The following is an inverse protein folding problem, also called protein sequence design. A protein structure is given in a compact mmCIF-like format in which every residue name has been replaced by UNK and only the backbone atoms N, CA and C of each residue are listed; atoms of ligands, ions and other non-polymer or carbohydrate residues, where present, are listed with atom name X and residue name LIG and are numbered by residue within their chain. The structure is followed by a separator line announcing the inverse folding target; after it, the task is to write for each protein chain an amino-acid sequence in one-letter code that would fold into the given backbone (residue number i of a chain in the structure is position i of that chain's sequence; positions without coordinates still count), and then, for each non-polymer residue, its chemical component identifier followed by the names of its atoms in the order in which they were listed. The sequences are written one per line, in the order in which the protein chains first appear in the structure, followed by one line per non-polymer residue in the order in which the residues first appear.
data_IF_141363383547
#
_entry.id   IF_141363383547
#
_cell.length_a   1.000
_cell.length_b   1.000
_cell.length_c   1.000
_cell.angle_alpha   90.00
_cell.angle_beta   90.00
_cell.angle_gamma   90.00
#
_symmetry.space_group_name_H-M   'P 1'
#
loop_
_entity.id
_entity.type
_entity.pdbx_description
1 polymer ?
#
# COMPACT_ATOMS: atom_id res chain seq x y z
N UNK A 1 9.19 4.46 26.71
CA UNK A 1 8.95 3.67 25.41
C UNK A 1 8.68 4.77 24.21
N UNK A 2 9.41 4.41 23.20
CA UNK A 2 9.66 5.28 21.75
C UNK A 2 8.33 5.15 20.79
N UNK A 3 8.21 6.61 20.96
CA UNK A 3 7.16 6.52 20.19
C UNK A 3 5.87 5.79 19.13
N UNK A 4 7.01 5.57 18.31
CA UNK A 4 6.88 4.23 17.49
C UNK A 4 6.30 2.92 17.93
N UNK A 5 7.02 3.03 18.96
CA UNK A 5 6.80 1.14 19.57
C UNK A 5 5.56 0.86 19.75
N UNK A 6 4.79 1.81 20.35
CA UNK A 6 3.22 2.26 21.12
C UNK A 6 2.31 2.42 19.73
N UNK A 7 2.58 2.86 18.54
CA UNK A 7 1.87 2.99 17.31
C UNK A 7 1.56 1.77 17.12
N UNK A 8 2.65 1.00 16.82
CA UNK A 8 3.07 -0.40 16.00
C UNK A 8 1.62 -1.49 16.78
N UNK A 9 2.14 -1.05 18.62
CA UNK A 9 1.37 -2.15 19.28
C UNK A 9 -0.17 -1.67 19.31
N UNK A 10 -0.84 -0.66 19.28
CA UNK A 10 -1.75 -0.07 18.43
C UNK A 10 -2.66 -0.48 17.22
N UNK A 11 -1.67 -0.56 16.01
CA UNK A 11 -2.01 -1.02 14.82
C UNK A 11 -2.40 -2.63 14.79
N UNK A 12 -1.26 -3.30 15.37
CA UNK A 12 -1.78 -4.76 15.34
C UNK A 12 -2.76 -5.15 16.27
N UNK A 13 -3.19 -4.33 17.13
CA UNK A 13 -4.35 -4.70 18.11
C UNK A 13 -5.89 -4.55 16.66
N UNK A 14 -5.84 -3.97 16.14
CA UNK A 14 -7.02 -3.07 15.05
C UNK A 14 -6.86 -4.18 13.53
N UNK A 15 -8.32 -5.02 14.19
CA UNK A 15 -8.46 -6.44 12.87
C UNK A 15 -8.36 -5.12 11.09
N UNK A 16 -8.57 -4.40 11.11
CA UNK A 16 -8.88 -3.56 9.90
C UNK A 16 -7.36 -3.00 9.14
N UNK A 17 -6.38 -3.25 10.06
CA UNK A 17 -5.03 -3.09 9.69
C UNK A 17 -4.30 -4.46 9.30
N UNK A 18 -3.80 -4.08 8.49
CA UNK A 18 -3.00 -5.33 7.66
C UNK A 18 -1.59 -5.92 8.21
N UNK A 19 -1.60 -6.61 8.79
CA UNK A 19 -0.52 -6.77 9.50
C UNK A 19 0.87 -7.14 9.01
N UNK A 20 1.08 -7.40 7.75
CA UNK A 20 2.06 -7.08 6.22
C UNK A 20 2.89 -6.02 6.55
N UNK A 21 2.08 -4.93 6.93
CA UNK A 21 2.59 -3.42 7.42
C UNK A 21 4.17 -3.66 7.89
N UNK A 22 4.18 -4.58 8.90
CA UNK A 22 5.06 -4.88 10.02
C UNK A 22 6.01 -6.13 9.67
N UNK A 23 6.00 -6.12 8.09
CA UNK A 23 6.64 -7.60 7.80
C UNK A 23 8.36 -7.57 7.47
N UNK A 24 9.48 -7.86 7.93
CA UNK A 24 10.91 -7.99 7.56
C UNK A 24 10.70 -8.14 6.11
N UNK A 25 11.88 -8.13 4.98
CA UNK A 25 12.44 -8.16 4.23
C UNK A 25 12.02 -9.88 3.80
N UNK A 26 12.38 -10.20 5.23
CA UNK A 26 12.60 -12.50 5.35
C UNK A 26 11.15 -12.49 5.31
N UNK A 27 10.26 -11.69 5.69
CA UNK A 27 8.89 -11.82 5.68
C UNK A 27 8.40 -12.18 4.81
N UNK A 28 8.54 -11.19 4.08
CA UNK A 28 7.91 -10.96 2.24
C UNK A 28 8.37 -11.55 1.42
N UNK A 29 9.67 -11.65 1.45
CA UNK A 29 10.30 -12.90 0.51
C UNK A 29 10.24 -14.42 0.70
N UNK A 30 9.98 -14.41 1.82
CA UNK A 30 9.05 -16.03 2.21
C UNK A 30 7.71 -16.35 2.09
N UNK A 31 6.99 -14.77 1.60
CA UNK A 31 5.71 -14.48 1.61
C UNK A 31 5.04 -15.17 0.32
N UNK A 32 6.39 -14.21 -0.30
CA UNK A 32 6.67 -14.43 -2.53
C UNK A 32 6.82 -16.26 -3.05
N UNK A 33 7.48 -16.63 -1.73
CA UNK A 33 8.27 -18.09 -2.61
C UNK A 33 7.13 -18.90 -1.72
N UNK A 34 6.86 -19.24 -0.63
CA UNK A 34 5.99 -19.97 0.14
C UNK A 34 4.73 -19.70 -0.69
N UNK A 35 3.74 -18.59 -0.35
CA UNK A 35 2.60 -18.67 -0.17
C UNK A 35 2.00 -18.21 -1.78
N UNK A 36 3.12 -17.74 -2.62
CA UNK A 36 2.65 -17.36 -4.19
C UNK A 36 3.49 -18.33 -5.03
N UNK A 37 4.15 -19.30 -4.52
CA UNK A 37 4.94 -20.35 -5.23
C UNK A 37 5.57 -20.06 -6.18
N UNK A 38 6.49 -18.28 -5.87
CA UNK A 38 7.50 -17.91 -7.03
C UNK A 38 9.01 -17.41 -6.18
N UNK A 39 9.21 -19.10 -5.99
CA UNK A 39 10.40 -19.40 -5.10
C UNK A 39 11.45 -18.38 -5.29
N UNK A 40 11.88 -18.33 -7.41
CA UNK A 40 12.74 -17.90 -8.15
C UNK A 40 12.82 -15.94 -7.57
N UNK A 41 11.79 -15.26 -7.13
CA UNK A 41 11.70 -14.07 -6.98
C UNK A 41 11.81 -13.89 -5.19
N UNK A 42 12.52 -14.68 -4.81
CA UNK A 42 13.26 -14.75 -3.11
C UNK A 42 14.41 -13.81 -3.14
N UNK A 43 15.21 -14.21 -4.05
CA UNK A 43 16.37 -12.71 -3.87
C UNK A 43 16.25 -11.51 -4.36
N UNK A 44 15.38 -11.55 -5.60
CA UNK A 44 14.96 -10.66 -6.02
C UNK A 44 14.08 -9.24 -5.18
N UNK A 45 13.43 -10.04 -4.39
CA UNK A 45 12.59 -8.92 -3.02
C UNK A 45 13.66 -9.00 -1.66
N UNK A 46 14.60 -9.59 -1.05
CA UNK A 46 16.16 -9.49 -0.46
C UNK A 46 16.70 -8.68 -1.02
N UNK A 47 16.51 -8.80 -1.99
CA UNK A 47 18.30 -7.36 -2.92
C UNK A 47 17.75 -6.69 -3.17
N UNK A 48 16.23 -6.12 -3.13
CA UNK A 48 15.75 -4.41 -3.21
C UNK A 48 15.19 -4.20 -1.98
N UNK A 49 15.08 -4.91 -1.11
CA UNK A 49 14.88 -4.54 0.58
C UNK A 49 13.31 -4.18 0.71
N UNK A 50 12.67 -5.19 -0.04
CA UNK A 50 11.30 -4.58 0.00
C UNK A 50 10.42 -5.38 1.26
N UNK A 51 10.29 -4.94 2.16
CA UNK A 51 9.72 -4.73 3.60
C UNK A 51 7.87 -4.60 3.36
N UNK A 52 7.19 -5.30 4.35
CA UNK A 52 5.78 -4.95 4.36
C UNK A 52 5.43 -3.03 3.84
N UNK A 53 5.81 -2.15 4.41
CA UNK A 53 5.35 -1.21 3.96
C UNK A 53 5.97 -0.74 2.49
N UNK A 54 7.01 -1.10 2.22
CA UNK A 54 7.33 -1.43 0.78
C UNK A 54 6.20 -2.00 -0.45
N UNK A 55 5.67 -2.94 0.02
CA UNK A 55 4.85 -3.24 -0.80
C UNK A 55 3.68 -2.64 -1.39
N UNK A 56 3.44 -1.50 -0.27
CA UNK A 56 2.29 -0.60 -0.94
C UNK A 56 2.96 0.09 -2.39
N UNK A 57 3.92 0.36 -2.48
CA UNK A 57 4.64 0.80 -3.74
C UNK A 57 4.67 -0.49 -4.91
N UNK A 58 4.86 -1.75 -4.51
CA UNK A 58 5.31 -2.88 -5.86
C UNK A 58 3.74 -3.21 -6.67
N UNK A 59 3.67 -2.52 -7.78
CA UNK A 59 2.65 -1.87 -8.69
C UNK A 59 3.13 -3.13 -10.00
N UNK A 60 2.12 -3.45 -10.49
CA UNK A 60 2.35 -4.12 -12.20
C UNK A 60 3.84 -2.89 -12.82
N UNK A 61 3.64 -2.18 -12.88
CA UNK A 61 4.68 -1.02 -13.47
C UNK A 61 5.96 -1.14 -12.44
N UNK A 62 5.95 -1.26 -11.53
CA UNK A 62 7.55 -1.57 -10.37
C UNK A 62 7.46 -3.16 -10.63
N UNK A 63 7.04 -3.80 -10.72
CA UNK A 63 7.69 -5.43 -10.43
C UNK A 63 8.71 -5.54 -11.81
N UNK A 64 8.73 -5.05 -13.13
CA UNK A 64 9.65 -5.39 -13.54
C UNK A 64 11.49 -4.45 -13.52
N UNK A 65 11.17 -3.90 -12.54
CA UNK A 65 12.46 -2.66 -11.71
C UNK A 65 12.75 -3.50 -11.12
N UNK A 66 12.45 -4.65 -9.93
CA UNK A 66 13.20 -5.22 -9.51
C UNK A 66 13.29 -6.59 -9.61
N UNK A 67 12.75 -6.83 -11.26
CA UNK A 67 13.60 -8.22 -11.72
C UNK A 67 12.45 -9.20 -11.69
N UNK A 68 11.03 -8.87 -11.79
CA UNK A 68 9.81 -9.59 -12.34
C UNK A 68 9.25 -9.42 -13.74
N UNK A 69 9.54 -9.93 -14.52
CA UNK A 69 9.38 -9.42 -16.18
C UNK A 69 8.29 -10.13 -16.58
N UNK A 70 8.07 -11.82 -15.87
CA UNK A 70 7.03 -12.27 -16.53
C UNK A 70 5.77 -11.72 -16.04
N UNK A 71 4.91 -11.90 -17.35
CA UNK A 71 3.96 -11.25 -17.13
C UNK A 71 2.66 -11.92 -16.79
N UNK A 72 2.56 -13.27 -16.02
CA UNK A 72 1.42 -13.89 -15.72
C UNK A 72 1.63 -13.97 -14.20
N UNK A 73 3.47 -13.83 -13.75
CA UNK A 73 4.01 -13.55 -12.63
C UNK A 73 3.37 -12.29 -11.82
N UNK A 74 3.72 -10.81 -12.38
CA UNK A 74 3.16 -9.66 -12.32
C UNK A 74 2.12 -9.60 -12.31
N UNK A 75 0.98 -10.39 -12.57
CA UNK A 75 -0.33 -10.73 -12.34
C UNK A 75 -0.90 -10.83 -10.88
N UNK A 76 -0.13 -12.85 -10.29
CA UNK A 76 0.03 -13.28 -9.54
C UNK A 76 0.45 -12.37 -8.26
N UNK A 77 1.69 -11.87 -8.48
CA UNK A 77 2.09 -10.94 -7.35
C UNK A 77 1.12 -9.34 -7.20
N UNK A 78 0.95 -8.87 -8.12
CA UNK A 78 -0.42 -7.93 -8.42
C UNK A 78 -1.39 -8.00 -7.57
N UNK A 79 -1.88 -9.14 -7.83
CA UNK A 79 -3.40 -9.50 -6.51
C UNK A 79 -2.66 -10.14 -5.34
N UNK A 80 -1.57 -11.14 -5.03
CA UNK A 80 -1.46 -11.19 -3.75
C UNK A 80 -1.32 -10.04 -3.12
N UNK A 81 -0.53 -8.78 -3.46
CA UNK A 81 -0.31 -7.85 -2.85
C UNK A 81 -1.80 -7.54 -2.74
N UNK A 82 -2.72 -7.06 -3.59
CA UNK A 82 -3.73 -6.33 -3.14
C UNK A 82 -4.38 -7.57 -1.82
N UNK A 83 -4.53 -8.60 -1.66
CA UNK A 83 -5.04 -9.87 -0.96
C UNK A 83 -4.56 -9.33 0.44
N UNK A 84 -3.12 -9.46 0.71
CA UNK A 84 -2.40 -9.58 1.62
C UNK A 84 -2.36 -7.86 2.58
N UNK A 85 -2.73 -6.86 1.47
CA UNK A 85 -2.49 -5.56 2.15
C UNK A 85 -4.52 -5.07 2.42
N UNK A 86 -5.64 -6.49 2.48
CA UNK A 86 -6.68 -6.11 2.63
C UNK A 86 -7.41 -4.83 1.47
N UNK A 87 -6.81 -4.78 0.41
CA UNK A 87 -7.12 -3.53 -0.53
C UNK A 87 -8.72 -4.41 -1.33
N UNK A 88 -9.18 -2.79 -1.76
CA UNK A 88 -10.60 -3.31 -2.48
C UNK A 88 -9.63 -3.30 -4.04
N UNK A 89 -10.26 -3.89 -4.56
CA UNK A 89 -10.02 -4.19 -5.94
C UNK A 89 -10.07 -3.24 -6.83
N UNK A 90 -9.79 -2.64 -8.14
CA UNK A 90 -9.78 -1.73 -8.54
C UNK A 90 -11.38 -1.91 -9.52
N UNK A 91 -12.38 -1.04 -9.46
CA UNK A 91 -13.14 -1.33 -10.12
C UNK A 91 -13.72 -0.33 -11.30
N UNK A 92 -13.66 -0.78 -12.34
CA UNK A 92 -13.80 0.20 -13.77
C UNK A 92 -15.16 1.14 -13.22
N UNK A 93 -15.87 0.75 -12.60
CA UNK A 93 -17.19 1.35 -12.10
C UNK A 93 -17.07 2.78 -11.38
N UNK A 94 -15.99 2.82 -10.26
CA UNK A 94 -16.18 3.60 -9.59
C UNK A 94 -16.08 5.00 -9.82
N UNK A 95 -16.65 5.79 -8.85
CA UNK A 95 -17.37 6.56 -8.72
C UNK A 95 -16.19 7.80 -9.11
N UNK A 96 -15.66 8.41 -10.26
CA UNK A 96 -14.89 10.08 -9.98
C UNK A 96 -15.10 10.85 -8.80
N UNK A 97 -16.28 10.75 -8.27
CA UNK A 97 -16.29 11.68 -7.02
C UNK A 97 -16.31 11.14 -5.93
N UNK A 98 -15.61 9.43 -5.69
CA UNK A 98 -14.97 8.73 -4.52
C UNK A 98 -13.72 9.57 -4.43
N UNK A 99 -12.86 9.63 -3.24
CA UNK A 99 -11.66 9.47 -3.16
C UNK A 99 -11.18 7.98 -3.61
N UNK A 100 -9.66 8.09 -4.22
CA UNK A 100 -9.32 7.28 -5.39
C UNK A 100 -8.68 5.79 -4.53
N UNK A 101 -8.92 5.54 -3.51
CA UNK A 101 -9.06 4.48 -2.71
C UNK A 101 -10.34 4.53 -1.35
N UNK A 102 -10.13 3.43 -0.93
CA UNK A 102 -11.26 3.80 0.74
C UNK A 102 -10.59 4.48 1.91
N UNK A 103 -10.93 4.67 2.80
CA UNK A 103 -10.38 5.07 3.86
C UNK A 103 -9.22 4.06 4.74
N UNK A 104 -9.34 2.48 4.06
CA UNK A 104 -8.17 1.99 4.76
C UNK A 104 -6.80 2.34 3.60
N UNK A 105 -7.45 2.08 2.38
CA UNK A 105 -5.95 2.32 1.18
C UNK A 105 -5.24 3.62 1.70
N UNK A 106 -6.10 4.42 1.76
CA UNK A 106 -5.55 6.17 2.15
C UNK A 106 -4.55 6.02 3.33
N UNK A 107 -5.20 5.51 4.45
CA UNK A 107 -4.00 5.28 5.43
C UNK A 107 -3.22 4.31 5.11
N UNK A 108 -3.34 3.38 4.80
CA UNK A 108 -2.11 2.24 4.45
C UNK A 108 -0.95 3.10 3.19
N UNK A 109 -1.10 3.96 2.45
CA UNK A 109 -0.09 4.82 1.66
C UNK A 109 0.12 5.69 2.47
N UNK A 110 -0.67 6.36 3.74
CA UNK A 110 -0.12 7.59 4.17
C UNK A 110 0.92 6.42 5.21
N UNK A 111 1.26 5.33 5.58
CA UNK A 111 1.52 4.40 6.22
C UNK A 111 2.83 3.89 6.16
N UNK A 112 3.15 3.59 4.39
CA UNK A 112 4.10 3.28 3.76
C UNK A 112 5.35 3.86 3.61
N UNK A 113 4.75 5.83 4.20
CA UNK A 113 6.15 6.48 3.55
C UNK A 113 6.98 6.33 4.83
N UNK A 114 8.34 6.37 5.27
CA UNK A 114 9.10 6.38 6.37
C UNK A 114 8.96 8.21 6.83
N UNK A 115 8.94 7.87 7.99
CA UNK A 115 9.07 9.38 8.92
C UNK A 115 8.50 9.68 10.02
N UNK A 116 8.91 10.22 10.62
CA UNK A 116 8.28 10.27 12.15
C UNK A 116 6.71 10.89 12.83
N UNK A 117 6.38 11.38 11.56
CA UNK A 117 4.71 11.30 11.08
C UNK A 117 4.09 10.18 10.56
N UNK A 118 4.43 9.37 10.00
CA UNK A 118 3.88 7.82 9.36
C UNK A 118 4.37 6.94 10.38
N UNK A 119 5.46 7.27 10.97
CA UNK A 119 5.84 6.17 12.27
C UNK A 119 4.81 5.64 13.34
N UNK A 120 4.80 7.23 13.75
CA UNK A 120 3.38 7.40 14.70
C UNK A 120 2.06 7.28 14.76
N UNK A 121 1.68 7.40 13.51
CA UNK A 121 0.53 7.36 12.29
C UNK A 121 -0.24 6.16 12.97
N UNK A 122 -1.23 6.37 13.56
CA UNK A 122 -2.45 5.17 13.96
C UNK A 122 -3.10 4.63 13.50
N UNK A 123 -4.10 3.79 12.81
CA UNK A 123 -5.56 3.80 12.09
C UNK A 123 -6.34 4.30 12.47
N UNK A 124 -6.89 4.48 13.77
CA UNK A 124 -7.54 5.41 14.94
C UNK A 124 -7.24 6.76 14.38
N UNK A 125 -6.12 7.17 15.24
CA UNK A 125 -5.35 8.45 14.68
C UNK A 125 -5.85 9.04 13.13
N UNK A 126 -5.50 8.21 12.30
CA UNK A 126 -5.99 8.52 10.49
C UNK A 126 -7.13 8.69 10.97
N UNK A 127 -8.43 7.77 11.45
CA UNK A 127 -9.70 7.84 11.47
C UNK A 127 -10.43 9.69 11.92
N UNK A 128 -9.20 9.48 13.47
CA UNK A 128 -9.56 10.80 13.99
C UNK A 128 -9.44 12.18 13.57
N UNK A 129 -8.41 12.19 12.53
CA UNK A 129 -7.79 13.08 11.78
C UNK A 129 -8.58 13.36 10.46
N UNK A 130 -9.33 12.72 9.59
CA UNK A 130 -9.38 12.25 8.73
C UNK A 130 -11.33 12.05 8.56
N UNK A 131 -11.97 12.45 9.47
CA UNK A 131 -13.40 12.84 9.49
C UNK A 131 -13.97 13.26 8.48
N UNK A 132 -14.71 12.68 7.43
CA UNK A 132 -15.08 12.98 5.96
C UNK A 132 -14.97 14.62 5.85
N UNK A 133 -13.93 15.30 5.52
CA UNK A 133 -14.81 16.74 4.68
C UNK A 133 -14.62 15.69 3.48
N UNK A 134 -15.83 15.87 2.97
CA UNK A 134 -15.49 15.66 1.42
C UNK A 134 -14.81 15.67 0.48
N UNK A 135 -14.32 14.07 -0.25
CA UNK A 135 -13.43 14.28 -0.90
C UNK A 135 -13.27 15.36 -2.24
N UNK A 136 -12.28 16.48 -2.14
CA UNK A 136 -12.41 17.46 -3.13
C UNK A 136 -11.76 16.76 -4.16
N UNK A 137 -11.72 16.79 -5.27
CA UNK A 137 -10.46 16.63 -6.73
C UNK A 137 -9.96 17.61 -6.97
N UNK A 138 -8.93 17.28 -6.82
CA UNK A 138 -8.13 18.94 -7.22
C UNK A 138 -8.28 20.08 -8.46
N UNK A 139 -8.96 20.99 -7.90
CA UNK A 139 -9.71 21.73 -8.69
C UNK A 139 -9.36 22.32 -10.27
N UNK A 140 -8.23 21.63 -10.01
CA UNK A 140 -7.61 22.01 -11.70
C UNK A 140 -7.90 21.21 -12.78
N UNK A 141 -9.25 21.47 -13.01
CA UNK A 141 -10.11 21.64 -14.92
C UNK A 141 -10.16 23.16 -14.78
N UNK A 142 -8.81 23.70 -14.51
CA UNK A 142 -9.34 25.55 -15.68
C UNK A 142 -8.64 24.56 -16.59
N UNK A 143 -9.93 24.07 -17.47
CA UNK A 143 -10.08 24.26 -19.13
C UNK A 143 -9.47 25.60 -19.43
N UNK A 144 -7.89 25.82 -19.63
CA UNK A 144 -7.32 26.89 -20.40
C UNK A 144 -8.05 26.66 -21.82
N UNK A 145 -9.17 26.90 -22.31
CA UNK A 145 -9.46 27.36 -23.99
C UNK A 145 -8.99 28.63 -24.16
N UNK A 146 -7.79 28.59 -24.18
CA UNK A 146 -6.74 28.94 -25.39
C UNK A 146 -7.57 29.95 -26.13
N UNK A 147 -8.43 31.07 -25.80
CA UNK A 147 -8.47 31.99 -27.07
C UNK A 147 -7.86 32.19 -28.16
N UNK A 148 -9.11 31.45 -29.06
CA UNK A 148 -8.60 31.56 -30.88
C UNK A 148 -8.55 32.87 -31.45
#
# INVERSE_FOLDING_TARGET
MSRTGSAIIEDLKDSRVPPCLYWSVEQVSEWVASELGLEEYKECFEKNKVDGRMLVFVTSSTLPQIGVTDFEHIKIISRGVRDILQLEDPFWNRSISLPPRDQKGMYIESKAVRGQHADGLTYQLYLDTHEEPLWQPPLNNHCQLLPH
#
